data_IF_862556720618
#
_entry.id   IF_862556720618
#
_cell.length_a   1.000
_cell.length_b   1.000
_cell.length_c   1.000
_cell.angle_alpha   90.00
_cell.angle_beta   90.00
_cell.angle_gamma   90.00
#
_symmetry.space_group_name_H-M   'P 1'
#
loop_
_entity.id
_entity.type
_entity.pdbx_description
1 polymer ?
#
# COMPACT_ATOMS: atom_id res chain seq x y z
N UNK A 1 -9.23 1.54 -5.68
CA UNK A 1 -9.32 1.71 -6.97
C UNK A 1 -9.59 0.85 -8.33
N UNK A 2 -10.25 0.71 -9.41
CA UNK A 2 -9.92 -0.94 -9.76
C UNK A 2 -9.73 -0.21 -11.05
N UNK A 3 -9.04 -1.91 -11.52
CA UNK A 3 -8.07 -2.18 -12.26
C UNK A 3 -8.45 -2.80 -13.81
N UNK A 4 -8.44 -2.92 -14.81
CA UNK A 4 -8.67 -3.63 -15.92
C UNK A 4 -6.55 -4.49 -15.83
N UNK A 5 -6.84 -5.95 -16.16
CA UNK A 5 -5.92 -6.52 -16.56
C UNK A 5 -5.88 -7.15 -18.48
N UNK A 6 -4.75 -6.71 -19.09
CA UNK A 6 -5.12 -6.96 -20.25
C UNK A 6 -3.62 -7.80 -21.00
N UNK A 7 -4.17 -9.06 -21.65
CA UNK A 7 -3.36 -9.88 -21.71
C UNK A 7 -2.43 -9.74 -23.46
N UNK A 8 -1.83 -9.70 -23.69
CA UNK A 8 -1.21 -9.22 -24.95
C UNK A 8 -0.55 -10.58 -25.79
N UNK A 9 -0.81 -10.78 -26.79
CA UNK A 9 -0.24 -12.12 -27.60
C UNK A 9 0.42 -11.59 -28.43
N UNK A 10 1.79 -11.88 -28.72
CA UNK A 10 2.22 -11.34 -30.07
C UNK A 10 2.63 -12.79 -31.16
N UNK A 11 2.85 -12.79 -32.34
CA UNK A 11 3.76 -13.44 -33.33
C UNK A 11 4.06 -13.00 -34.66
N UNK A 12 5.13 -13.17 -34.68
CA UNK A 12 6.58 -13.49 -33.62
C UNK A 12 6.47 -12.91 -32.43
N UNK A 13 6.82 -13.81 -30.58
CA UNK A 13 6.63 -13.15 -29.80
C UNK A 13 8.36 -12.81 -29.81
N UNK A 14 8.52 -12.26 -29.07
CA UNK A 14 10.44 -11.41 -28.74
C UNK A 14 10.62 -10.20 -27.29
N UNK A 15 11.14 -10.13 -26.94
CA UNK A 15 11.31 -9.29 -26.19
C UNK A 15 11.14 -7.49 -26.49
N UNK A 16 11.59 -7.41 -27.75
CA UNK A 16 11.54 -5.99 -28.30
C UNK A 16 10.26 -5.69 -29.30
N UNK A 17 9.05 -6.70 -29.47
CA UNK A 17 8.02 -7.37 -29.33
C UNK A 17 7.04 -6.56 -28.13
N UNK A 18 7.49 -7.03 -27.17
CA UNK A 18 6.82 -6.90 -25.74
C UNK A 18 7.29 -5.19 -25.40
N UNK A 19 8.42 -4.84 -25.15
CA UNK A 19 8.84 -3.56 -25.19
C UNK A 19 8.25 -2.80 -25.87
N UNK A 20 8.00 -2.77 -27.32
CA UNK A 20 7.30 -2.09 -28.05
C UNK A 20 5.58 -1.49 -27.62
N UNK A 21 5.03 -2.77 -27.42
CA UNK A 21 3.31 -2.82 -27.15
C UNK A 21 3.89 -2.09 -25.63
N UNK A 22 4.34 -2.74 -24.80
CA UNK A 22 4.63 -2.05 -23.39
C UNK A 22 4.39 -0.27 -23.58
N UNK A 23 5.11 0.38 -24.42
CA UNK A 23 5.76 2.17 -24.72
C UNK A 23 4.10 2.41 -25.17
N UNK A 24 4.05 1.38 -26.36
CA UNK A 24 2.62 2.19 -26.98
C UNK A 24 1.24 1.74 -26.08
N UNK A 25 1.17 0.73 -25.05
CA UNK A 25 -0.22 0.85 -23.97
C UNK A 25 0.36 1.84 -23.30
N UNK A 26 1.27 2.49 -22.61
CA UNK A 26 1.36 3.34 -22.05
C UNK A 26 1.08 4.75 -22.03
N UNK A 27 0.84 4.54 -23.67
CA UNK A 27 0.33 5.77 -24.49
C UNK A 27 -1.22 6.10 -23.94
N UNK A 28 -1.91 5.05 -23.94
CA UNK A 28 -3.07 4.90 -23.96
C UNK A 28 -3.89 4.29 -22.23
N UNK A 29 -2.55 4.80 -21.34
CA UNK A 29 -3.36 5.13 -20.08
C UNK A 29 -3.01 3.98 -19.12
N UNK A 30 -2.07 2.85 -20.03
CA UNK A 30 -1.62 1.64 -18.96
C UNK A 30 -0.40 1.99 -18.21
N UNK A 31 -0.05 1.53 -17.11
CA UNK A 31 0.43 2.53 -16.24
C UNK A 31 1.40 1.42 -15.45
N UNK A 32 1.34 0.22 -15.57
CA UNK A 32 2.76 -0.75 -15.50
C UNK A 32 2.20 -2.93 -16.10
N UNK A 33 3.59 -2.99 -16.27
CA UNK A 33 3.92 -4.23 -17.39
C UNK A 33 4.13 -5.33 -16.74
N UNK A 34 4.08 -6.74 -16.84
CA UNK A 34 4.17 -8.09 -16.14
C UNK A 34 5.25 -8.78 -17.45
N UNK A 35 6.19 -9.59 -17.12
CA UNK A 35 6.41 -10.49 -18.78
C UNK A 35 5.40 -11.92 -18.25
N UNK A 36 5.29 -12.23 -19.22
CA UNK A 36 4.36 -13.93 -18.74
C UNK A 36 4.99 -15.07 -19.26
N UNK A 37 5.61 -16.21 -19.45
CA UNK A 37 5.84 -17.34 -20.20
C UNK A 37 5.17 -16.91 -21.58
N UNK A 38 3.71 -16.63 -21.73
CA UNK A 38 2.99 -16.40 -23.37
C UNK A 38 2.58 -14.97 -23.52
N UNK A 39 3.30 -14.24 -23.31
CA UNK A 39 3.00 -12.76 -23.54
C UNK A 39 3.30 -11.63 -22.76
N UNK A 40 3.06 -10.50 -22.79
CA UNK A 40 3.03 -9.55 -22.18
C UNK A 40 1.36 -9.31 -21.18
N UNK A 41 1.49 -8.95 -20.16
CA UNK A 41 0.40 -8.49 -18.90
C UNK A 41 0.33 -7.05 -18.51
N UNK A 42 -0.32 -6.31 -19.01
CA UNK A 42 -0.32 -4.20 -18.79
C UNK A 42 -1.81 -4.10 -17.59
N UNK A 43 -1.56 -3.13 -16.86
CA UNK A 43 -2.55 -2.78 -15.94
C UNK A 43 -2.94 -1.32 -16.38
N UNK A 44 -3.93 -1.02 -16.41
CA UNK A 44 -4.74 0.19 -16.32
C UNK A 44 -5.81 0.38 -15.20
N UNK A 45 -6.23 1.70 -15.59
CA UNK A 45 -7.24 2.16 -14.73
C UNK A 45 -9.15 1.52 -15.15
N UNK A 46 -9.64 1.14 -14.47
CA UNK A 46 -10.69 0.67 -15.13
C UNK A 46 -11.63 1.77 -15.89
N UNK A 47 -11.68 3.02 -15.46
CA UNK A 47 -12.13 4.20 -15.83
C UNK A 47 -11.34 4.87 -17.26
N UNK A 48 -10.47 4.48 -17.20
CA UNK A 48 -9.25 5.17 -18.14
C UNK A 48 -9.34 4.32 -19.47
N UNK A 49 -9.50 3.20 -19.34
CA UNK A 49 -9.75 1.32 -20.15
C UNK A 49 -10.54 1.91 -21.53
N UNK A 50 -10.17 2.44 -22.42
CA UNK A 50 -10.59 2.36 -23.84
C UNK A 50 -9.70 1.41 -24.66
N UNK A 51 -10.83 -0.15 -25.24
CA UNK A 51 -10.36 -1.36 -25.82
C UNK A 51 -10.62 -1.18 -27.50
N UNK A 52 -11.25 0.24 -28.01
CA UNK A 52 -11.16 0.22 -29.22
C UNK A 52 -9.88 1.60 -29.35
N UNK A 53 -9.38 2.06 -28.39
CA UNK A 53 -8.25 3.12 -28.32
C UNK A 53 -6.78 2.12 -28.39
N UNK A 54 -6.69 1.22 -27.70
CA UNK A 54 -5.52 0.35 -27.07
C UNK A 54 -5.75 -0.47 -28.37
N UNK A 55 -7.19 -1.30 -29.40
CA UNK A 55 -6.97 -1.79 -30.51
C UNK A 55 -6.58 -1.00 -31.99
N UNK A 56 -6.89 0.66 -32.12
CA UNK A 56 -5.98 1.00 -32.78
C UNK A 56 -4.71 1.35 -32.51
N UNK A 57 -4.11 1.33 -31.81
CA UNK A 57 -2.71 1.51 -31.11
C UNK A 57 -1.74 -0.02 -31.74
N UNK A 58 -2.83 -1.23 -31.59
CA UNK A 58 -1.84 -2.32 -31.46
C UNK A 58 -1.85 -2.12 -33.35
N UNK A 59 -2.98 -2.01 -33.87
CA UNK A 59 -2.43 -2.04 -35.49
C UNK A 59 -1.77 -1.32 -35.86
N UNK A 60 -1.29 0.00 -35.29
CA UNK A 60 -0.35 0.93 -35.66
C UNK A 60 1.02 0.43 -35.10
N UNK A 61 1.41 -0.83 -34.37
CA UNK A 61 2.69 -0.99 -34.38
C UNK A 61 3.78 -1.32 -35.43
N UNK A 62 4.91 -0.73 -35.09
CA UNK A 62 6.17 -0.09 -36.21
C UNK A 62 6.70 -1.61 -36.45
N UNK A 63 6.49 -2.73 -36.30
CA UNK A 63 7.02 -4.02 -36.72
C UNK A 63 6.39 -4.92 -37.99
N UNK A 64 6.64 -4.75 -38.97
CA UNK A 64 6.35 -5.58 -39.93
C UNK A 64 6.48 -7.13 -39.75
N UNK A 65 5.41 -7.61 -40.23
CA UNK A 65 4.98 -8.63 -39.54
C UNK A 65 4.06 -9.71 -38.58
N UNK A 66 3.98 -8.62 -37.52
CA UNK A 66 4.31 -8.85 -36.08
C UNK A 66 2.68 -8.78 -36.02
N UNK A 67 1.92 -9.63 -35.66
CA UNK A 67 0.55 -9.67 -34.96
C UNK A 67 0.14 -9.54 -33.66
N UNK A 68 -0.59 -8.85 -33.18
CA UNK A 68 -0.86 -8.62 -30.95
C UNK A 68 -2.04 -8.92 -31.36
N UNK A 69 -2.28 -9.69 -30.83
CA UNK A 69 -3.98 -9.74 -30.06
C UNK A 69 -4.00 -9.49 -28.35
N UNK A 70 -4.78 -8.98 -28.33
CA UNK A 70 -5.38 -8.81 -26.49
C UNK A 70 -6.72 -9.51 -26.22
N UNK A 71 -6.85 -9.60 -24.62
CA UNK A 71 -7.98 -10.12 -24.07
C UNK A 71 -7.47 -9.13 -22.59
N UNK A 72 -8.80 -8.32 -22.58
CA UNK A 72 -8.82 -7.57 -21.07
C UNK A 72 -10.36 -8.13 -20.02
N UNK A 73 -9.36 -8.51 -19.05
CA UNK A 73 -10.43 -8.74 -17.58
C UNK A 73 -10.26 -7.97 -16.77
N UNK A 74 -11.54 -7.84 -16.06
CA UNK A 74 -11.63 -7.15 -14.46
C UNK A 74 -10.64 -7.78 -13.70
N UNK A 75 -9.34 -6.72 -13.47
CA UNK A 75 -8.84 -7.59 -12.09
C UNK A 75 -10.00 -7.71 -10.61
N UNK A 76 -10.41 -9.10 -10.68
CA UNK A 76 -10.75 -9.09 -9.82
C UNK A 76 -10.69 -8.89 -8.24
N UNK A 77 -11.09 -8.02 -7.51
CA UNK A 77 -10.72 -7.23 -5.78
C UNK A 77 -10.29 -8.87 -5.22
N UNK A 78 -9.30 -9.57 -5.62
CA UNK A 78 -8.67 -10.65 -5.13
C UNK A 78 -7.47 -9.82 -4.25
N UNK A 79 -7.70 -10.22 -2.82
CA UNK A 79 -6.68 -10.40 -2.05
C UNK A 79 -5.52 -10.67 -2.51
N UNK A 80 -4.37 -9.99 -4.01
CA UNK A 80 -3.49 -10.75 -4.32
C UNK A 80 -2.62 -11.28 -2.73
N UNK A 81 -2.71 -10.35 -1.84
CA UNK A 81 -2.15 -10.58 -0.28
C UNK A 81 -2.67 -11.78 0.59
N UNK A 82 -3.80 -12.78 0.23
CA UNK A 82 -4.21 -13.63 0.86
C UNK A 82 -2.74 -14.83 0.95
N UNK A 83 -2.16 -14.86 0.42
CA UNK A 83 -1.37 -16.14 1.20
C UNK A 83 -0.44 -15.03 1.81
N UNK A 84 0.22 -14.16 1.89
CA UNK A 84 1.04 -13.26 2.27
C UNK A 84 0.26 -12.84 3.65
N UNK A 85 -1.15 -12.49 3.77
CA UNK A 85 -1.37 -12.09 4.34
C UNK A 85 -1.84 -13.30 5.81
N UNK A 86 -2.06 -14.29 5.59
CA UNK A 86 -1.96 -16.05 5.89
C UNK A 86 -0.02 -16.28 6.91
N UNK A 87 0.44 -15.74 5.51
CA UNK A 87 1.69 -16.11 6.40
C UNK A 87 2.07 -14.94 7.31
N UNK A 88 1.66 -13.95 7.55
CA UNK A 88 1.90 -12.87 8.52
C UNK A 88 3.99 -12.27 7.97
N UNK A 89 4.35 -11.58 9.01
CA UNK A 89 5.68 -10.76 8.76
C UNK A 89 6.77 -11.53 9.65
N UNK A 90 7.65 -11.50 9.96
CA UNK A 90 9.01 -11.55 10.76
C UNK A 90 9.03 -10.37 11.99
N UNK A 91 8.71 -9.62 13.22
CA UNK A 91 8.57 -8.92 14.50
C UNK A 91 10.13 -8.52 14.10
N UNK A 92 9.72 -6.85 13.79
CA UNK A 92 10.51 -6.15 13.67
C UNK A 92 10.89 -5.45 15.71
N UNK A 93 11.91 -5.23 15.82
CA UNK A 93 12.16 -4.57 16.79
C UNK A 93 13.44 -3.29 16.35
N UNK A 94 12.81 -1.94 16.53
CA UNK A 94 13.08 -0.74 16.68
C UNK A 94 13.95 -0.36 17.92
N UNK A 95 15.48 -0.28 17.96
CA UNK A 95 15.91 1.03 19.48
C UNK A 95 15.67 -0.13 20.50
N UNK A 96 15.29 -1.42 20.67
CA UNK A 96 15.06 -2.08 21.65
C UNK A 96 13.72 -1.31 22.57
N UNK A 97 12.81 -0.30 21.89
CA UNK A 97 11.94 0.44 22.32
C UNK A 97 10.31 -0.13 21.70
N UNK A 98 10.58 -0.67 20.92
CA UNK A 98 9.23 -0.48 19.78
C UNK A 98 9.62 -1.92 19.44
N UNK A 99 8.84 -2.97 19.27
CA UNK A 99 7.94 -3.92 18.66
C UNK A 99 6.84 -4.40 17.97
N UNK A 100 7.00 -4.00 16.55
CA UNK A 100 5.72 -4.68 15.17
C UNK A 100 5.57 -5.85 14.83
N UNK A 101 4.35 -6.51 15.79
CA UNK A 101 4.02 -7.84 15.46
C UNK A 101 3.01 -8.12 14.67
N UNK A 102 3.10 -9.26 13.74
CA UNK A 102 1.92 -9.55 12.87
C UNK A 102 0.53 -10.55 14.24
N UNK A 103 -1.01 -9.50 14.06
CA UNK A 103 -1.56 -9.88 14.37
C UNK A 103 -2.29 -11.69 14.58
N UNK A 104 -1.49 -11.83 13.48
CA UNK A 104 -1.77 -13.80 13.53
C UNK A 104 -0.70 -13.89 14.51
N UNK A 105 0.33 -13.56 14.67
CA UNK A 105 0.99 -14.13 15.47
C UNK A 105 1.05 -14.00 17.14
N UNK A 106 0.31 -13.02 17.54
CA UNK A 106 -0.63 -12.67 18.68
C UNK A 106 -1.65 -13.58 19.16
N UNK A 107 -1.96 -13.96 18.13
CA UNK A 107 -3.37 -14.28 18.28
C UNK A 107 -3.15 -16.43 18.50
N UNK A 108 -1.82 -16.55 17.26
CA UNK A 108 -1.03 -17.91 17.90
C UNK A 108 -0.29 -18.22 18.92
N UNK A 109 -0.14 -17.24 19.51
CA UNK A 109 0.88 -16.87 20.45
C UNK A 109 2.82 -16.98 20.35
N UNK A 110 2.52 -17.23 18.89
CA UNK A 110 4.31 -17.33 18.23
C UNK A 110 5.07 -16.29 18.43
N UNK A 111 4.57 -14.94 19.26
CA UNK A 111 5.62 -14.10 19.24
C UNK A 111 6.84 -14.67 19.96
N UNK A 112 7.81 -14.28 19.51
CA UNK A 112 9.35 -14.43 20.20
C UNK A 112 9.31 -14.08 21.92
N UNK A 113 9.55 -14.68 23.10
CA UNK A 113 9.55 -14.28 24.32
C UNK A 113 10.53 -13.14 24.57
N UNK A 114 11.71 -12.92 23.39
CA UNK A 114 12.57 -11.89 23.68
C UNK A 114 11.59 -10.36 23.22
N UNK A 115 10.63 -10.58 22.48
CA UNK A 115 9.43 -9.21 22.73
C UNK A 115 8.67 -8.92 23.94
N UNK A 116 8.72 -9.76 24.65
CA UNK A 116 7.93 -9.33 26.47
C UNK A 116 8.69 -8.39 26.96
N UNK A 117 10.06 -8.12 27.24
CA UNK A 117 10.93 -7.30 27.05
C UNK A 117 10.78 -5.92 26.64
N UNK A 118 9.81 -5.79 25.48
CA UNK A 118 10.47 -4.29 24.60
C UNK A 118 8.94 -3.52 25.89
N UNK A 119 8.88 -1.97 25.66
CA UNK A 119 8.60 -1.13 26.11
C UNK A 119 7.34 -1.01 25.57
N UNK A 120 7.35 -1.30 24.28
CA UNK A 120 6.09 -0.86 23.69
C UNK A 120 5.93 -2.13 22.56
N UNK A 121 4.80 -2.40 22.21
CA UNK A 121 4.32 -3.18 21.57
C UNK A 121 3.34 -2.98 20.19
N UNK A 122 3.57 -3.25 19.32
CA UNK A 122 2.53 -2.79 18.26
C UNK A 122 2.04 -3.77 16.97
N UNK A 123 0.65 -4.17 17.52
CA UNK A 123 -0.20 -5.44 16.50
C UNK A 123 -0.47 -4.96 14.97
N UNK A 124 -0.35 -5.20 14.48
CA UNK A 124 -0.49 -4.77 13.20
C UNK A 124 -1.02 -6.01 11.70
N UNK A 125 -2.26 -5.52 11.84
CA UNK A 125 -3.20 -6.45 10.60
C UNK A 125 -2.67 -6.13 9.29
N UNK A 126 -2.29 -6.65 8.40
CA UNK A 126 -1.72 -5.83 7.40
C UNK A 126 -2.65 -6.22 6.12
N UNK A 127 -3.87 -6.03 6.08
CA UNK A 127 -4.82 -6.52 5.41
C UNK A 127 -4.66 -5.30 4.30
N UNK A 128 -4.26 -5.61 3.20
CA UNK A 128 -4.11 -5.01 1.86
C UNK A 128 -3.62 -3.27 1.49
N UNK A 129 -3.46 -3.17 2.85
CA UNK A 129 -3.30 -1.47 2.87
C UNK A 129 -1.18 -1.66 2.98
N UNK A 130 -1.17 -0.69 2.04
CA UNK A 130 0.81 0.05 1.84
C UNK A 130 1.42 0.18 3.07
N UNK A 131 2.40 0.29 3.31
CA UNK A 131 2.94 0.59 4.70
C UNK A 131 3.41 -0.44 5.57
N UNK A 132 3.24 -1.50 5.04
CA UNK A 132 3.89 -3.15 5.64
C UNK A 132 4.83 -2.69 6.25
N UNK A 133 5.21 -2.49 7.56
CA UNK A 133 6.15 -3.55 7.74
C UNK A 133 8.06 -3.80 7.62
N UNK A 134 8.01 -3.83 6.95
CA UNK A 134 9.04 -3.93 6.06
C UNK A 134 10.07 -2.69 5.71
N UNK A 135 9.68 -1.40 5.41
CA UNK A 135 9.81 -0.28 4.90
C UNK A 135 11.05 0.21 5.99
N UNK A 136 12.13 0.23 5.24
CA UNK A 136 13.10 1.18 6.17
C UNK A 136 12.89 2.66 6.35
N UNK A 137 11.65 2.95 6.11
CA UNK A 137 11.58 4.23 6.21
C UNK A 137 10.60 4.19 7.59
N UNK A 138 9.43 3.49 7.32
CA UNK A 138 8.74 3.57 8.36
C UNK A 138 9.51 3.15 9.99
N UNK A 139 10.17 2.07 9.82
CA UNK A 139 11.57 2.10 11.08
C UNK A 139 12.00 3.14 11.40
N UNK A 140 12.33 4.15 10.39
CA UNK A 140 13.48 5.15 10.40
C UNK A 140 12.57 6.31 11.46
N UNK A 141 11.14 6.14 10.94
CA UNK A 141 10.15 7.31 11.24
C UNK A 141 9.68 7.04 12.69
N UNK A 142 9.62 5.73 12.91
CA UNK A 142 9.07 5.05 14.20
C UNK A 142 10.43 5.47 15.17
N UNK A 143 11.29 5.16 14.63
CA UNK A 143 12.31 5.59 15.82
C UNK A 143 12.83 6.92 16.16
N UNK A 144 12.45 8.13 14.91
CA UNK A 144 12.30 9.27 15.28
C UNK A 144 11.33 9.89 16.30
N UNK A 145 9.89 9.11 16.25
CA UNK A 145 9.03 9.77 16.67
C UNK A 145 9.45 8.84 18.16
N UNK A 146 10.03 7.73 18.83
CA UNK A 146 10.35 7.77 20.00
C UNK A 146 11.62 8.07 20.54
N UNK A 147 11.89 8.90 19.67
CA UNK A 147 12.68 10.20 20.49
C UNK A 147 12.27 11.55 20.79
N UNK A 148 10.89 11.65 20.24
CA UNK A 148 10.38 13.29 20.32
C UNK A 148 9.42 13.20 21.86
N UNK A 149 9.24 14.59 22.55
CA UNK A 149 8.07 13.97 23.35
C UNK A 149 6.89 14.44 22.95
N UNK A 150 6.30 13.56 22.59
CA UNK A 150 4.92 13.78 22.19
C UNK A 150 3.52 13.89 22.70
N UNK A 151 3.87 13.64 24.30
CA UNK A 151 3.45 14.28 25.52
C UNK A 151 2.40 15.54 25.10
N UNK A 152 0.83 15.53 25.20
CA UNK A 152 -0.27 16.21 25.04
C UNK A 152 0.09 17.35 23.45
N UNK A 153 1.00 16.64 22.13
CA UNK A 153 0.74 17.38 21.06
C UNK A 153 0.41 16.55 19.97
N UNK A 154 -0.17 17.12 18.90
CA UNK A 154 -1.25 16.98 17.90
C UNK A 154 0.08 16.46 16.95
N UNK A 155 -0.22 15.27 16.38
CA UNK A 155 -0.08 14.85 14.76
C UNK A 155 -0.58 14.49 14.01
N UNK A 156 -0.34 14.69 12.63
CA UNK A 156 -0.55 15.08 11.30
C UNK A 156 0.08 13.67 10.57
N UNK A 157 -0.42 12.24 9.93
CA UNK A 157 -0.36 11.18 9.25
C UNK A 157 -0.55 11.20 7.72
N UNK A 158 0.22 11.64 6.98
CA UNK A 158 -0.19 11.79 5.49
C UNK A 158 -0.01 10.74 4.68
N UNK A 159 -0.76 10.23 4.11
CA UNK A 159 -0.67 8.72 3.49
C UNK A 159 -0.75 7.75 4.50
N UNK A 160 -1.87 7.22 5.75
CA UNK A 160 -1.12 6.64 6.69
C UNK A 160 -1.22 5.04 6.12
N UNK A 161 -1.43 4.25 5.49
CA UNK A 161 -1.44 2.99 5.04
C UNK A 161 -2.29 2.85 6.03
N UNK A 162 -1.23 1.29 7.30
CA UNK A 162 -1.76 0.47 7.91
C UNK A 162 -2.00 1.58 9.39
N UNK A 163 -1.81 3.06 9.42
CA UNK A 163 -1.79 3.63 10.54
C UNK A 163 -0.83 3.57 11.80
N UNK A 164 0.14 2.91 11.52
CA UNK A 164 1.82 1.98 12.25
C UNK A 164 1.86 3.53 13.34
N UNK A 165 2.51 4.43 12.12
CA UNK A 165 2.93 5.97 12.68
C UNK A 165 2.24 6.72 13.66
N UNK A 166 0.49 6.99 13.32
CA UNK A 166 -0.25 7.53 14.03
C UNK A 166 -0.40 6.87 15.40
N UNK A 167 -0.55 5.11 15.11
CA UNK A 167 -0.86 4.33 16.67
C UNK A 167 0.44 4.69 17.55
N UNK A 168 1.86 4.00 16.80
CA UNK A 168 3.14 5.08 17.69
C UNK A 168 2.82 5.99 18.09
N UNK A 169 2.43 7.35 17.33
CA UNK A 169 2.13 8.74 18.24
C UNK A 169 1.70 8.98 19.31
N UNK A 170 0.16 8.03 19.07
CA UNK A 170 -0.46 7.93 20.19
C UNK A 170 0.00 6.66 21.19
N UNK A 171 0.83 5.61 20.83
CA UNK A 171 1.79 5.16 22.03
C UNK A 171 2.59 6.21 23.07
N UNK A 172 3.11 7.10 21.94
CA UNK A 172 4.17 8.15 22.76
C UNK A 172 3.50 9.48 23.43
N UNK A 173 1.65 9.12 23.51
CA UNK A 173 1.32 9.86 24.41
C UNK A 173 0.43 11.46 24.11
N UNK A 174 0.59 11.37 22.45
CA UNK A 174 0.23 12.18 21.00
C UNK A 174 -1.31 12.84 22.10
N UNK A 175 -1.74 13.94 22.06
CA UNK A 175 -3.22 14.50 22.47
C UNK A 175 -4.37 14.00 21.14
N UNK A 176 -3.49 13.88 20.32
CA UNK A 176 -4.75 13.84 19.24
C UNK A 176 -3.74 13.17 18.08
N UNK A 177 -3.50 12.46 17.52
CA UNK A 177 -3.35 11.78 16.71
C UNK A 177 -4.25 11.60 15.07
N UNK A 178 -3.81 12.65 14.06
CA UNK A 178 -5.34 12.69 12.60
C UNK A 178 -4.08 12.11 11.93
N UNK A 179 -4.65 11.27 10.88
CA UNK A 179 -4.27 10.51 9.69
C UNK A 179 -5.11 10.92 8.56
N UNK A 180 -4.99 10.36 7.10
CA UNK A 180 -5.72 10.08 6.10
C UNK A 180 -4.96 9.56 5.41
N UNK A 181 -5.63 8.98 4.21
CA UNK A 181 -5.28 8.03 2.89
C UNK A 181 -6.49 8.52 1.81
N UNK A 182 -5.86 8.20 0.54
CA UNK A 182 -6.58 8.56 -0.43
C UNK A 182 -7.66 6.92 -0.85
N UNK A 183 -6.93 5.68 -0.06
CA UNK A 183 -7.34 4.61 -0.22
C UNK A 183 -8.56 4.36 0.44
N UNK A 184 -9.65 3.50 0.65
CA UNK A 184 -10.40 3.31 0.98
C UNK A 184 -9.82 1.84 1.89
N UNK A 185 -9.65 1.51 1.55
CA UNK A 185 -8.67 -0.02 2.48
C UNK A 185 -7.80 0.31 3.09
N UNK A 186 -6.81 1.19 3.03
CA UNK A 186 -5.84 1.83 4.12
C UNK A 186 -6.85 2.59 5.17
N UNK A 187 -7.46 3.19 5.01
CA UNK A 187 -8.36 4.06 6.07
C UNK A 187 -8.76 2.75 6.97
N UNK A 188 -9.75 1.53 6.21
CA UNK A 188 -9.98 0.82 6.89
C UNK A 188 -9.27 0.01 7.89
N UNK A 189 -8.56 -0.33 7.37
CA UNK A 189 -7.55 -0.98 8.47
C UNK A 189 -6.48 -0.54 9.02
N UNK A 190 -6.05 1.11 8.57
CA UNK A 190 -5.87 1.78 10.02
C UNK A 190 -6.60 1.81 11.21
N UNK A 191 -8.24 2.29 11.09
CA UNK A 191 -9.23 2.24 12.20
C UNK A 191 -9.17 0.42 12.82
N UNK A 192 -8.78 -0.31 12.17
CA UNK A 192 -8.77 -2.14 12.74
C UNK A 192 -7.42 -1.57 13.94
N UNK A 193 -6.49 -1.62 13.08
CA UNK A 193 -4.97 -1.49 13.88
C UNK A 193 -5.52 -0.80 15.02
N UNK A 194 -5.68 0.91 14.90
CA UNK A 194 -6.01 1.29 15.80
C UNK A 194 -6.84 1.02 17.22
N UNK A 195 -7.77 -0.23 16.66
CA UNK A 195 -8.82 -0.58 17.77
C UNK A 195 -7.95 -1.73 17.96
N UNK A 196 -7.04 -3.03 17.56
CA UNK A 196 -6.39 -3.68 17.77
C UNK A 196 -5.27 -3.23 18.97
N UNK A 197 -4.66 -1.87 18.76
CA UNK A 197 -3.96 -1.21 19.93
C UNK A 197 -4.27 -0.62 20.95
N UNK A 198 -5.95 -0.64 21.29
CA UNK A 198 -6.46 0.06 21.93
C UNK A 198 -6.56 1.47 22.15
N UNK A 199 -5.97 2.58 20.86
CA UNK A 199 -5.84 3.87 20.73
C UNK A 199 -6.53 4.61 19.75
N UNK A 200 -6.73 5.84 20.14
CA UNK A 200 -8.19 6.24 19.66
C UNK A 200 -7.13 7.28 18.31
N UNK A 201 -7.19 7.29 17.22
CA UNK A 201 -7.23 7.89 16.14
C UNK A 201 -8.05 8.76 15.01
N UNK A 202 -7.59 10.11 14.94
CA UNK A 202 -8.95 10.08 13.68
C UNK A 202 -8.54 9.99 12.17
N UNK A 203 -9.00 8.95 11.91
CA UNK A 203 -8.54 8.23 10.26
C UNK A 203 -9.87 9.24 9.25
N UNK A 204 -9.56 9.81 8.56
CA UNK A 204 -10.29 10.62 7.34
C UNK A 204 -9.54 9.98 5.85
N UNK A 205 -11.09 9.93 4.91
CA UNK A 205 -10.67 9.43 4.11
C UNK A 205 -10.53 10.36 2.84
N UNK A 206 -9.60 10.54 2.06
CA UNK A 206 -9.33 11.42 0.94
C UNK A 206 -7.80 11.98 1.10
N UNK A 207 -7.75 12.88 0.01
CA UNK A 207 -6.63 13.56 -0.04
C UNK A 207 -5.82 14.86 1.18
N UNK A 208 -5.37 15.95 0.57
CA UNK A 208 -5.33 17.27 1.93
C UNK A 208 -6.48 17.92 1.94
N UNK A 209 -7.43 17.92 0.94
CA UNK A 209 -8.64 18.49 1.01
C UNK A 209 -8.84 18.30 2.59
N UNK A 210 -9.16 16.89 2.66
CA UNK A 210 -9.94 16.82 4.20
C UNK A 210 -9.47 17.44 5.48
N UNK A 211 -8.49 17.89 5.28
CA UNK A 211 -7.44 19.11 6.47
C UNK A 211 -8.72 20.27 6.48
N UNK A 212 -9.48 20.22 5.58
CA UNK A 212 -9.79 21.74 5.00
C UNK A 212 -11.31 21.94 6.78
N UNK A 213 -11.65 20.72 7.02
CA UNK A 213 -12.40 20.73 7.98
C UNK A 213 -11.47 20.12 9.40
N UNK A 214 -10.69 20.09 9.62
CA UNK A 214 -9.26 20.05 10.77
C UNK A 214 -8.79 21.38 11.39
N UNK A 215 -9.72 21.81 12.32
CA UNK A 215 -9.25 22.77 13.00
C UNK A 215 -7.93 22.50 13.73
N UNK A 216 -7.12 23.99 13.88
CA UNK A 216 -6.34 23.93 14.97
C UNK A 216 -4.63 23.85 14.12
N UNK A 217 -3.43 23.95 14.63
CA UNK A 217 -1.95 23.42 14.41
C UNK A 217 -1.67 22.38 14.44
N UNK A 218 -0.63 21.44 13.84
CA UNK A 218 0.58 20.06 14.37
C UNK A 218 1.22 20.75 14.75
N UNK A 219 1.71 19.78 15.73
CA UNK A 219 3.36 20.31 16.25
C UNK A 219 3.94 18.93 15.45
N UNK A 220 3.86 18.11 14.90
CA UNK A 220 4.56 17.05 14.44
C UNK A 220 3.44 16.67 13.02
N UNK A 221 4.07 16.96 12.11
CA UNK A 221 3.66 16.19 10.72
C UNK A 221 4.91 14.75 9.82
N UNK A 222 4.39 13.81 9.68
CA UNK A 222 5.01 12.72 9.30
C UNK A 222 3.89 12.82 8.00
N UNK A 223 4.95 12.48 6.81
CA UNK A 223 4.55 11.80 5.16
C UNK A 223 5.59 11.55 4.55
#
# INVERSE_FOLDING_TARGET
MKYIQVKFTAAPDSQDVRDIIAALAGEVGFESFSDEPDGLVGYCQEDLFDADALGYTMKSLPMPGVKVSFTASKVEDRNWNEEWEKGGFEPIIIDSRCAIVCKNMEETGSVPDAMDAIPMKIVIDAQQAFGTRTHETTQMIVSLLLDQELKGKRTLDCGCGTGILSIVAARCGAREAVCYDIDEWSVRNARHNAELNGVEIDVLEGDKSVLSHVNGVFDVIMA
#
